data_IF_998939160477
#
_entry.id   IF_998939160477
#
_cell.length_a   1.000
_cell.length_b   1.000
_cell.length_c   1.000
_cell.angle_alpha   90.00
_cell.angle_beta   90.00
_cell.angle_gamma   90.00
#
_symmetry.space_group_name_H-M   'P 1'
#
loop_
_entity.id
_entity.type
_entity.pdbx_description
1 polymer ?
#
# COMPACT_ATOMS: atom_id res chain seq x y z
N UNK A 1 19.49 30.21 23.37
CA UNK A 1 18.94 30.92 21.79
C UNK A 1 17.31 30.69 21.75
N UNK A 2 16.97 31.79 21.46
CA UNK A 2 15.43 31.83 21.49
C UNK A 2 15.17 32.23 20.18
N UNK A 3 13.71 31.10 19.78
CA UNK A 3 13.49 31.20 18.60
C UNK A 3 12.04 31.86 18.32
N UNK A 4 12.22 32.85 18.20
CA UNK A 4 10.75 34.25 17.39
C UNK A 4 10.35 33.63 16.57
N UNK A 5 9.43 32.77 16.54
CA UNK A 5 7.91 32.85 15.42
C UNK A 5 7.82 33.81 14.50
N UNK A 6 8.69 34.00 13.77
CA UNK A 6 8.64 34.99 12.72
C UNK A 6 7.11 35.24 11.55
N UNK A 7 6.77 33.91 11.95
CA UNK A 7 5.26 33.62 10.75
C UNK A 7 3.91 34.18 11.56
N UNK A 8 3.84 35.21 12.42
CA UNK A 8 2.70 35.80 13.01
C UNK A 8 2.86 37.34 13.37
N UNK A 9 3.81 37.93 12.87
CA UNK A 9 3.56 38.91 12.62
C UNK A 9 3.36 39.96 11.19
N UNK A 10 2.43 40.66 11.54
CA UNK A 10 1.87 41.55 9.92
C UNK A 10 2.98 41.67 8.90
N UNK A 11 4.20 41.98 9.11
CA UNK A 11 5.92 42.10 7.90
C UNK A 11 5.58 40.19 7.33
N UNK A 12 5.70 39.73 8.17
CA UNK A 12 5.55 38.17 7.82
C UNK A 12 4.62 37.90 6.78
N UNK A 13 3.34 37.65 7.12
CA UNK A 13 2.20 37.84 5.95
C UNK A 13 2.62 38.47 4.90
N UNK A 14 2.49 39.65 4.51
CA UNK A 14 2.82 40.72 3.45
C UNK A 14 3.92 40.38 3.00
N UNK A 15 5.46 39.47 3.22
CA UNK A 15 6.55 39.01 2.55
C UNK A 15 5.85 37.97 2.03
N UNK A 16 5.47 36.99 2.57
CA UNK A 16 4.49 35.88 1.80
C UNK A 16 3.77 36.14 0.64
N UNK A 17 2.57 37.44 0.92
CA UNK A 17 1.53 37.56 0.00
C UNK A 17 2.32 37.99 -1.52
N UNK A 18 3.55 38.83 -1.47
CA UNK A 18 4.68 39.49 -2.47
C UNK A 18 5.16 38.54 -3.04
N UNK A 19 5.76 37.22 -2.14
CA UNK A 19 6.32 36.16 -3.03
C UNK A 19 5.28 35.84 -3.68
N UNK A 20 3.91 35.41 -3.40
CA UNK A 20 3.02 34.86 -4.44
C UNK A 20 2.27 35.29 -5.61
N UNK A 21 2.41 37.00 -4.92
CA UNK A 21 2.07 37.68 -6.63
C UNK A 21 3.19 38.31 -7.60
N UNK A 22 4.90 37.74 -7.18
CA UNK A 22 5.53 37.32 -8.89
C UNK A 22 5.23 37.18 -9.32
N UNK A 23 4.69 37.90 -10.62
CA UNK A 23 4.53 37.04 -11.70
C UNK A 23 4.65 35.82 -12.42
N UNK A 24 3.64 34.74 -12.51
CA UNK A 24 4.72 33.88 -13.65
C UNK A 24 4.67 34.31 -14.63
N UNK A 25 5.76 34.80 -15.43
CA UNK A 25 5.81 35.01 -16.61
C UNK A 25 7.50 33.50 -16.92
N UNK A 26 7.13 33.54 -18.01
CA UNK A 26 7.38 32.45 -18.63
C UNK A 26 6.86 31.00 -18.56
N UNK A 27 5.60 30.82 -18.58
CA UNK A 27 5.76 29.56 -18.99
C UNK A 27 4.95 29.26 -20.44
N UNK A 28 5.97 29.33 -21.19
CA UNK A 28 6.10 29.54 -22.99
C UNK A 28 5.14 28.13 -22.69
N UNK A 29 3.81 28.30 -23.91
CA UNK A 29 3.22 26.67 -24.42
C UNK A 29 4.18 26.08 -25.28
N UNK A 30 4.42 25.14 -24.54
CA UNK A 30 5.49 24.14 -25.48
C UNK A 30 3.78 23.20 -25.99
N UNK A 31 3.47 23.95 -26.70
CA UNK A 31 2.32 23.04 -27.97
C UNK A 31 3.86 22.21 -28.84
N UNK A 32 4.48 21.02 -28.04
CA UNK A 32 4.85 20.20 -28.38
C UNK A 32 3.52 18.92 -29.51
N UNK A 33 3.55 19.93 -30.56
CA UNK A 33 2.75 18.23 -31.39
C UNK A 33 3.11 16.88 -31.25
N UNK A 34 2.35 16.40 -29.93
CA UNK A 34 2.79 14.84 -29.84
C UNK A 34 2.45 13.78 -30.88
N UNK A 35 3.63 13.52 -31.90
CA UNK A 35 3.40 13.18 -32.65
C UNK A 35 2.75 11.44 -32.20
N UNK A 36 1.30 10.94 -33.46
CA UNK A 36 0.52 10.39 -33.03
C UNK A 36 1.49 8.11 -32.69
N UNK A 37 0.74 8.69 -31.43
CA UNK A 37 1.65 7.61 -30.53
C UNK A 37 1.46 6.30 -31.34
N UNK A 38 2.54 5.48 -31.57
CA UNK A 38 2.11 4.34 -32.36
C UNK A 38 1.96 3.41 -31.75
N UNK A 39 0.48 2.36 -32.04
CA UNK A 39 -0.08 1.89 -31.17
C UNK A 39 1.09 0.49 -30.70
N UNK A 40 1.17 0.32 -29.52
CA UNK A 40 2.18 -0.78 -29.13
C UNK A 40 1.19 -1.94 -30.18
N UNK A 41 2.12 -2.68 -30.92
CA UNK A 41 1.83 -4.12 -31.91
C UNK A 41 1.85 -4.96 -30.91
N UNK A 42 0.64 -5.46 -30.40
CA UNK A 42 0.03 -6.61 -29.30
C UNK A 42 0.69 -7.75 -30.44
N UNK A 43 1.64 -8.26 -30.41
CA UNK A 43 1.81 -9.69 -30.73
C UNK A 43 2.76 -10.64 -29.65
N UNK A 44 2.30 -11.12 -29.40
CA UNK A 44 1.87 -12.02 -28.84
C UNK A 44 2.08 -12.04 -27.48
N UNK A 45 0.55 -12.31 -26.82
CA UNK A 45 0.42 -12.85 -25.43
C UNK A 45 0.02 -14.18 -25.41
N UNK A 46 1.22 -14.27 -24.91
CA UNK A 46 1.45 -15.14 -23.71
C UNK A 46 1.08 -15.38 -22.38
N UNK A 47 0.06 -16.50 -21.90
CA UNK A 47 -0.27 -16.98 -20.74
C UNK A 47 0.55 -17.34 -19.93
N UNK A 48 1.24 -16.41 -19.11
CA UNK A 48 2.54 -16.25 -18.29
C UNK A 48 1.53 -16.87 -17.11
N UNK A 49 2.34 -18.31 -16.99
CA UNK A 49 1.45 -18.49 -15.37
C UNK A 49 2.47 -18.52 -14.48
N UNK A 50 2.72 -17.38 -13.62
CA UNK A 50 3.30 -16.78 -12.50
C UNK A 50 3.43 -17.92 -11.63
N UNK A 51 4.20 -18.85 -11.46
CA UNK A 51 3.90 -19.90 -10.02
C UNK A 51 3.74 -18.93 -8.91
N UNK A 52 3.11 -19.54 -7.57
CA UNK A 52 2.21 -18.90 -6.60
C UNK A 52 3.76 -18.93 -5.80
N UNK A 53 4.21 -17.81 -4.95
CA UNK A 53 5.49 -17.67 -3.96
C UNK A 53 4.88 -18.89 -2.79
N UNK A 54 5.73 -19.13 -2.10
CA UNK A 54 5.13 -20.26 -0.83
C UNK A 54 4.44 -19.14 0.15
N UNK A 55 4.66 -18.11 0.32
CA UNK A 55 3.81 -17.26 1.61
C UNK A 55 2.52 -17.09 0.57
N UNK A 56 1.81 -16.99 -0.51
CA UNK A 56 1.13 -17.33 -1.21
C UNK A 56 0.18 -18.54 -1.16
N UNK A 57 0.80 -19.40 -1.10
CA UNK A 57 1.01 -20.85 -0.90
C UNK A 57 0.20 -21.13 0.10
N UNK A 58 1.03 -20.76 1.41
CA UNK A 58 0.01 -20.74 2.80
C UNK A 58 -1.12 -20.14 2.84
N UNK A 59 -1.05 -19.15 2.24
CA UNK A 59 -2.56 -17.99 2.46
C UNK A 59 -3.94 -19.13 1.99
N UNK A 60 -3.50 -19.38 0.95
CA UNK A 60 -4.50 -20.07 0.03
C UNK A 60 -4.84 -21.69 1.04
N UNK A 61 -3.65 -22.50 1.23
CA UNK A 61 -4.35 -23.58 2.16
C UNK A 61 -4.64 -23.52 3.39
N UNK A 62 -4.66 -22.09 4.17
CA UNK A 62 -5.33 -21.65 5.35
C UNK A 62 -6.96 -21.10 4.52
N UNK A 63 -6.82 -20.43 4.14
CA UNK A 63 -8.25 -20.32 3.28
C UNK A 63 -9.37 -21.54 2.63
N UNK A 64 -8.43 -22.29 2.25
CA UNK A 64 -9.40 -23.87 1.59
C UNK A 64 -9.70 -24.20 3.34
N UNK A 65 -8.90 -24.49 4.55
CA UNK A 65 -9.09 -24.99 5.72
C UNK A 65 -10.50 -24.46 6.58
N UNK A 66 -10.59 -23.25 5.98
CA UNK A 66 -12.06 -22.43 6.24
C UNK A 66 -12.89 -22.69 5.37
N UNK A 67 -12.96 -23.28 4.50
CA UNK A 67 -13.83 -23.28 3.48
C UNK A 67 -14.08 -21.61 2.87
N UNK A 68 -12.99 -21.17 2.65
CA UNK A 68 -12.85 -19.68 1.92
C UNK A 68 -12.02 -19.63 0.87
N UNK A 69 -11.69 -18.77 -0.19
CA UNK A 69 -11.13 -18.93 -0.88
C UNK A 69 -9.77 -18.08 -0.46
N UNK A 70 -8.53 -17.45 -1.77
CA UNK A 70 -7.66 -16.57 -1.50
C UNK A 70 -8.48 -15.73 -1.37
N UNK A 71 -8.73 -14.86 -2.22
CA UNK A 71 -9.59 -13.72 -2.38
C UNK A 71 -10.55 -13.27 -1.25
N UNK A 72 -10.99 -14.21 -0.36
CA UNK A 72 -11.75 -13.54 0.40
C UNK A 72 -10.54 -13.40 2.07
N UNK A 73 -9.42 -13.78 1.78
CA UNK A 73 -8.55 -13.20 2.89
C UNK A 73 -8.01 -11.79 2.57
N UNK A 74 -7.97 -11.63 1.03
CA UNK A 74 -7.56 -10.05 0.89
C UNK A 74 -8.73 -9.15 0.89
N UNK A 75 -10.13 -9.53 1.13
CA UNK A 75 -11.40 -9.19 1.26
C UNK A 75 -11.43 -7.88 2.33
N UNK A 76 -12.19 -6.79 2.18
CA UNK A 76 -11.96 -5.85 3.23
C UNK A 76 -13.26 -6.44 4.00
N UNK A 77 -14.04 -7.69 3.49
CA UNK A 77 -15.29 -8.03 4.76
C UNK A 77 -14.35 -8.01 6.09
N UNK A 78 -15.38 -8.02 7.03
CA UNK A 78 -15.34 -8.24 8.57
C UNK A 78 -16.04 -9.23 9.14
N UNK A 79 -16.62 -10.51 8.08
CA UNK A 79 -17.53 -11.61 8.59
C UNK A 79 -15.95 -11.93 9.76
N UNK A 80 -16.74 -12.78 10.81
CA UNK A 80 -16.46 -12.90 12.13
C UNK A 80 -15.40 -14.55 11.54
N UNK A 81 -16.17 -15.60 10.38
CA UNK A 81 -14.94 -17.02 9.89
C UNK A 81 -13.85 -16.02 9.02
N UNK A 82 -14.20 -15.09 8.25
CA UNK A 82 -12.92 -14.22 7.23
C UNK A 82 -12.09 -13.63 8.47
N UNK A 83 -12.23 -13.13 9.41
CA UNK A 83 -11.70 -12.12 10.11
C UNK A 83 -10.46 -13.52 10.53
N UNK A 84 -11.22 -14.92 11.41
CA UNK A 84 -10.26 -15.55 12.12
C UNK A 84 -9.36 -16.56 11.21
N UNK A 85 -10.09 -16.64 9.94
CA UNK A 85 -8.95 -17.76 9.14
C UNK A 85 -7.91 -16.27 8.71
N UNK A 86 -7.91 -15.54 8.38
CA UNK A 86 -6.93 -14.56 8.34
C UNK A 86 -6.25 -13.92 9.50
N UNK A 87 -6.43 -14.09 10.48
CA UNK A 87 -5.89 -13.89 11.79
C UNK A 87 -4.77 -15.14 11.64
N UNK A 88 -5.46 -16.71 11.60
CA UNK A 88 -4.49 -17.96 11.05
C UNK A 88 -3.76 -17.62 9.96
N UNK A 89 -3.85 -17.16 9.09
CA UNK A 89 -3.27 -17.03 7.79
C UNK A 89 -2.26 -15.61 7.72
N UNK A 90 -2.31 -14.62 8.62
CA UNK A 90 -1.38 -13.90 9.05
C UNK A 90 -0.10 -14.52 10.06
N UNK A 91 -0.88 -15.20 11.10
CA UNK A 91 0.07 -16.20 11.92
C UNK A 91 1.52 -17.42 11.40
N UNK A 92 0.49 -17.96 10.47
CA UNK A 92 1.06 -18.93 9.45
C UNK A 92 2.25 -18.40 8.43
N UNK A 93 1.89 -17.04 8.18
CA UNK A 93 3.02 -16.74 7.48
C UNK A 93 4.02 -15.73 8.13
N UNK A 94 3.81 -15.63 9.67
CA UNK A 94 4.77 -15.28 10.36
C UNK A 94 5.86 -16.24 10.96
N UNK A 95 5.23 -16.95 11.38
CA UNK A 95 6.10 -18.56 11.65
C UNK A 95 6.92 -18.74 10.37
N UNK A 96 6.46 -18.92 9.07
CA UNK A 96 7.34 -19.93 8.37
C UNK A 96 7.94 -18.68 7.54
N UNK A 97 7.72 -17.26 8.14
CA UNK A 97 8.74 -16.23 7.65
C UNK A 97 9.05 -15.50 8.54
N UNK A 98 10.07 -15.59 9.49
CA UNK A 98 10.07 -14.62 10.66
C UNK A 98 11.10 -13.89 10.05
N UNK A 99 11.70 -13.44 9.18
CA UNK A 99 13.16 -12.68 8.63
C UNK A 99 11.94 -11.50 8.03
N UNK A 100 10.76 -11.90 7.95
CA UNK A 100 9.35 -10.38 7.29
C UNK A 100 9.43 -9.50 7.97
N UNK A 101 9.51 -8.08 7.83
CA UNK A 101 8.90 -7.48 8.81
C UNK A 101 7.06 -6.90 8.46
N UNK A 102 6.82 -6.68 9.81
CA UNK A 102 5.20 -7.08 10.11
C UNK A 102 4.48 -5.57 8.89
N UNK A 103 5.07 -5.16 8.61
CA UNK A 103 4.97 -4.28 7.45
C UNK A 103 4.60 -4.39 6.32
N UNK A 104 5.53 -5.69 5.32
CA UNK A 104 5.77 -6.34 4.73
C UNK A 104 4.62 -7.17 4.64
N UNK A 105 4.17 -8.09 5.64
CA UNK A 105 3.13 -9.01 6.31
C UNK A 105 1.95 -8.45 5.83
N UNK A 106 1.70 -7.15 6.51
CA UNK A 106 0.67 -6.42 6.16
C UNK A 106 0.06 -5.70 4.59
N UNK A 107 1.20 -5.48 3.66
CA UNK A 107 1.26 -5.27 2.45
C UNK A 107 0.55 -6.30 1.54
N UNK A 108 0.84 -7.71 1.88
CA UNK A 108 0.64 -8.89 1.23
C UNK A 108 -1.14 -9.03 1.89
N UNK A 109 -1.69 -8.56 3.01
CA UNK A 109 -3.18 -9.08 3.37
C UNK A 109 -4.01 -7.35 2.83
N UNK A 110 -3.39 -6.43 2.13
CA UNK A 110 -3.73 -5.43 2.21
C UNK A 110 -4.04 -4.92 3.50
N UNK A 111 -3.21 -4.64 4.64
CA UNK A 111 -3.97 -4.54 5.54
C UNK A 111 -3.11 -3.35 6.43
N UNK A 112 -3.88 -2.60 7.89
CA UNK A 112 -2.50 -1.71 8.18
C UNK A 112 -1.77 -2.53 9.29
N UNK A 113 -0.47 -2.06 9.46
CA UNK A 113 0.03 -2.75 10.13
C UNK A 113 -0.17 -2.96 11.79
N UNK A 114 -1.37 -2.11 11.98
CA UNK A 114 -1.51 -2.18 13.41
C UNK A 114 -2.73 -3.09 13.43
N UNK A 115 -3.63 -3.95 12.08
CA UNK A 115 -4.52 -5.41 12.45
C UNK A 115 -3.76 -5.93 12.38
N UNK A 116 -2.28 -6.20 11.84
CA UNK A 116 -1.09 -7.48 11.80
C UNK A 116 -0.82 -7.60 13.29
N UNK A 117 -0.38 -6.50 14.02
CA UNK A 117 0.06 -6.57 15.44
C UNK A 117 -1.32 -7.33 16.43
N UNK A 118 -2.39 -6.64 15.62
CA UNK A 118 -3.63 -7.49 16.87
C UNK A 118 -3.94 -9.15 16.31
N UNK A 119 -3.70 -9.49 15.20
CA UNK A 119 -3.35 -10.99 15.01
C UNK A 119 -2.73 -11.49 15.75
N UNK A 120 -1.01 -11.01 15.96
CA UNK A 120 0.02 -11.84 16.50
C UNK A 120 -0.75 -11.55 17.87
N UNK A 121 -1.25 -10.74 18.44
CA UNK A 121 -1.73 -10.68 19.88
C UNK A 121 -2.67 -11.82 19.97
N UNK A 122 -3.50 -11.84 19.01
CA UNK A 122 -4.72 -12.85 19.57
C UNK A 122 -4.27 -14.31 19.04
N UNK A 123 -3.13 -14.48 18.63
CA UNK A 123 -3.02 -15.67 18.31
C UNK A 123 -1.23 -16.12 19.18
N UNK A 124 -1.18 -15.22 20.23
CA UNK A 124 -0.06 -15.39 21.03
C UNK A 124 1.69 -15.60 20.62
N UNK A 125 1.55 -15.11 19.71
CA UNK A 125 3.07 -14.28 18.93
C UNK A 125 3.43 -13.55 19.31
N UNK A 126 2.57 -12.20 20.40
CA UNK A 126 3.32 -11.05 20.47
C UNK A 126 3.17 -10.72 22.04
#
# INVERSE_FOLDING_TARGET
MKVYAVSRTQAGIERRAQQRQAPAAAAEPRSQERAPAVAPVTGNVVNLVIPRTEAQQIIADIAHQHGLTYEDMLSPSRRVEIVEARFDAIAAVAIAKPHLPKGQIGKMFRRDPKTILNAFYRRGLA
#
